data_IF_862243249267
#
_entry.id   IF_862243249267
#
_cell.length_a   1.000
_cell.length_b   1.000
_cell.length_c   1.000
_cell.angle_alpha   90.00
_cell.angle_beta   90.00
_cell.angle_gamma   90.00
#
_symmetry.space_group_name_H-M   'P 1'
#
loop_
_entity.id
_entity.type
_entity.pdbx_description
1 polymer ?
#
# COMPACT_ATOMS: atom_id res chain seq x y z
N UNK A 1 -33.48 24.32 -23.59
CA UNK A 1 -33.55 22.37 -23.40
C UNK A 1 -32.87 22.54 -22.78
N UNK A 2 -32.77 21.59 -21.48
CA UNK A 2 -31.43 21.46 -20.24
C UNK A 2 -31.27 19.75 -21.07
N UNK A 3 -29.75 19.76 -21.11
CA UNK A 3 -29.66 18.60 -21.62
C UNK A 3 -29.30 17.67 -20.26
N UNK A 4 -30.13 17.00 -20.03
CA UNK A 4 -30.55 15.64 -18.72
C UNK A 4 -29.06 14.91 -19.17
N UNK A 5 -28.00 15.36 -18.59
CA UNK A 5 -26.55 14.40 -18.36
C UNK A 5 -27.46 13.06 -17.43
N UNK A 6 -27.55 12.62 -17.54
CA UNK A 6 -27.64 11.42 -16.83
C UNK A 6 -26.72 10.69 -16.43
N UNK A 7 -26.17 11.17 -14.39
CA UNK A 7 -25.03 11.10 -13.92
C UNK A 7 -24.53 9.34 -13.92
N UNK A 8 -23.01 9.06 -13.59
CA UNK A 8 -22.77 8.08 -13.89
C UNK A 8 -22.69 7.39 -12.36
N UNK A 9 -22.82 6.25 -12.12
CA UNK A 9 -23.07 5.81 -10.51
C UNK A 9 -21.42 5.93 -9.55
N UNK A 10 -20.61 6.15 -10.84
CA UNK A 10 -19.18 6.86 -10.57
C UNK A 10 -18.73 8.45 -9.96
N UNK A 11 -19.57 9.25 -10.57
CA UNK A 11 -20.04 10.46 -10.18
C UNK A 11 -20.94 10.94 -9.02
N UNK A 12 -22.48 9.95 -8.84
CA UNK A 12 -23.15 9.78 -7.90
C UNK A 12 -22.54 9.65 -6.69
N UNK A 13 -21.28 8.37 -6.42
CA UNK A 13 -21.01 7.76 -5.39
C UNK A 13 -19.53 9.10 -5.18
N UNK A 14 -19.03 9.45 -6.12
CA UNK A 14 -17.77 10.57 -5.78
C UNK A 14 -18.50 11.83 -4.76
N UNK A 15 -19.69 12.21 -5.35
CA UNK A 15 -20.32 13.57 -4.57
C UNK A 15 -20.59 13.15 -3.69
N UNK A 16 -21.72 11.86 -2.71
CA UNK A 16 -21.44 11.25 -2.29
C UNK A 16 -20.43 11.18 -0.61
N UNK A 17 -19.01 10.58 -0.98
CA UNK A 17 -18.10 10.83 -0.61
C UNK A 17 -17.37 12.00 -0.35
N UNK A 18 -17.70 13.18 -0.78
CA UNK A 18 -17.51 14.51 -0.37
C UNK A 18 -18.51 15.08 0.55
N UNK A 19 -19.84 14.93 0.22
CA UNK A 19 -20.79 15.40 1.55
C UNK A 19 -20.08 14.83 2.57
N UNK A 20 -20.14 13.24 2.77
CA UNK A 20 -20.20 12.30 4.25
C UNK A 20 -18.28 12.83 4.62
N UNK A 21 -17.72 13.51 3.69
CA UNK A 21 -16.43 13.71 4.41
C UNK A 21 -15.88 15.63 4.19
N UNK A 22 -16.82 15.93 4.20
CA UNK A 22 -17.30 17.77 4.11
C UNK A 22 -16.05 18.65 2.99
N UNK A 23 -15.73 17.57 2.24
CA UNK A 23 -14.87 18.04 1.18
C UNK A 23 -15.47 18.72 0.24
N UNK A 24 -15.17 20.22 -0.09
CA UNK A 24 -16.16 21.14 -0.73
C UNK A 24 -15.28 20.67 -2.40
N UNK A 25 -16.86 20.59 -2.75
CA UNK A 25 -16.78 20.92 -4.62
C UNK A 25 -15.67 22.03 -5.07
N UNK A 26 -15.08 21.65 -6.00
CA UNK A 26 -13.95 22.51 -6.87
C UNK A 26 -14.25 22.24 -7.91
N UNK A 27 -14.32 23.67 -8.66
CA UNK A 27 -15.16 23.22 -10.19
C UNK A 27 -13.96 22.41 -11.10
N UNK A 28 -13.14 22.40 -10.41
CA UNK A 28 -11.74 21.21 -11.09
C UNK A 28 -12.64 19.74 -10.13
N UNK A 29 -13.81 19.05 -10.53
CA UNK A 29 -13.98 17.88 -10.29
C UNK A 29 -12.79 17.41 -10.90
N UNK A 30 -11.68 17.45 -10.73
CA UNK A 30 -10.76 16.43 -11.00
C UNK A 30 -10.44 15.19 -10.63
N UNK A 31 -10.59 14.12 -11.68
CA UNK A 31 -10.89 12.79 -11.92
C UNK A 31 -9.65 12.58 -11.00
N UNK A 32 -9.30 11.28 -9.50
CA UNK A 32 -8.71 11.26 -9.06
C UNK A 32 -7.59 11.02 -9.65
N UNK A 33 -6.44 11.65 -9.61
CA UNK A 33 -4.95 12.06 -10.40
C UNK A 33 -4.34 10.32 -10.20
N UNK A 34 -4.01 9.43 -11.00
CA UNK A 34 -3.26 8.02 -10.57
C UNK A 34 -2.10 8.54 -10.21
N UNK A 35 -1.41 9.57 -10.56
CA UNK A 35 0.03 9.90 -10.04
C UNK A 35 0.02 10.40 -8.94
N UNK A 36 -0.98 10.39 -8.31
CA UNK A 36 -1.18 10.73 -6.07
C UNK A 36 -1.14 9.11 -5.55
N UNK A 37 -1.63 7.93 -6.62
CA UNK A 37 -1.60 6.52 -5.73
C UNK A 37 0.00 6.27 -5.51
N UNK A 38 -0.60 6.16 -4.39
CA UNK A 38 0.74 5.36 -3.56
C UNK A 38 0.75 3.49 -3.95
N UNK A 39 2.38 3.16 -4.54
CA UNK A 39 2.19 1.80 -4.72
C UNK A 39 2.92 1.21 -3.05
N UNK A 40 2.90 0.03 -2.39
CA UNK A 40 3.76 -0.46 -1.16
C UNK A 40 4.18 -1.84 -2.19
N UNK A 41 5.59 -2.33 -2.21
CA UNK A 41 6.13 -3.24 -2.61
C UNK A 41 7.05 -4.08 -1.95
N UNK A 42 7.59 -5.43 -2.34
CA UNK A 42 8.23 -6.78 -1.52
C UNK A 42 8.95 -6.72 -2.98
N UNK A 43 10.76 -7.17 -2.29
CA UNK A 43 11.47 -7.56 -3.15
C UNK A 43 11.85 -8.75 -2.38
N UNK A 44 11.98 -10.34 -2.97
CA UNK A 44 13.43 -10.85 -2.21
C UNK A 44 14.63 -10.45 -2.51
N UNK A 45 15.56 -10.78 -1.53
CA UNK A 45 16.90 -10.20 -1.85
C UNK A 45 17.81 -11.48 -1.54
N UNK A 46 18.42 -11.94 -2.46
CA UNK A 46 19.19 -13.27 -2.64
C UNK A 46 20.99 -12.88 -2.12
N UNK A 47 21.40 -12.74 -0.68
CA UNK A 47 23.22 -12.78 -0.73
C UNK A 47 23.66 -13.19 -1.28
N UNK A 48 24.37 -13.50 -1.93
CA UNK A 48 25.38 -14.23 -2.83
C UNK A 48 26.64 -14.61 -1.96
N UNK A 49 26.86 -13.98 -1.16
CA UNK A 49 28.29 -13.74 0.11
C UNK A 49 27.62 -14.98 1.34
N UNK A 50 25.98 -14.90 1.57
CA UNK A 50 25.69 -15.98 2.47
C UNK A 50 23.90 -16.26 1.76
N UNK A 51 24.29 -17.12 1.03
CA UNK A 51 22.76 -17.78 0.47
C UNK A 51 21.26 -18.18 1.73
N UNK A 52 22.20 -18.43 2.55
CA UNK A 52 21.12 -19.16 3.56
C UNK A 52 20.33 -18.16 4.44
N UNK A 53 21.18 -16.91 4.54
CA UNK A 53 20.13 -15.60 4.80
C UNK A 53 18.72 -14.77 4.38
N UNK A 54 17.73 -15.03 4.63
CA UNK A 54 16.71 -14.39 4.24
C UNK A 54 16.20 -13.25 4.25
N UNK A 55 16.51 -12.43 3.38
CA UNK A 55 16.23 -10.92 3.07
C UNK A 55 15.30 -10.54 2.49
N UNK A 56 14.10 -9.41 2.42
CA UNK A 56 13.54 -8.88 1.90
C UNK A 56 13.41 -7.29 1.87
N UNK A 57 13.29 -6.52 1.25
CA UNK A 57 13.43 -5.06 0.53
C UNK A 57 12.28 -4.48 0.50
N UNK A 58 11.54 -3.86 1.17
CA UNK A 58 10.07 -3.20 1.14
C UNK A 58 10.38 -1.87 0.85
N UNK A 59 9.55 -1.71 0.12
CA UNK A 59 9.23 -0.29 -1.02
C UNK A 59 8.06 0.23 -1.00
N UNK A 60 8.18 1.99 -1.17
CA UNK A 60 6.68 2.30 -1.40
C UNK A 60 6.98 3.65 -1.93
N UNK A 61 6.38 4.45 -3.23
CA UNK A 61 6.56 4.84 -4.04
C UNK A 61 4.98 5.75 -4.73
N UNK A 62 5.43 6.88 -5.24
CA UNK A 62 3.87 6.91 -6.17
C UNK A 62 3.75 6.12 -7.46
N UNK A 63 2.35 6.02 -8.31
CA UNK A 63 2.58 5.27 -9.28
C UNK A 63 3.49 5.49 -10.54
N UNK A 64 3.32 6.53 -11.03
CA UNK A 64 4.50 6.82 -11.78
C UNK A 64 6.27 6.44 -11.59
N UNK A 65 6.65 6.00 -10.45
CA UNK A 65 7.97 6.60 -9.52
C UNK A 65 8.30 5.19 -9.75
N UNK A 66 7.54 3.75 -9.69
CA UNK A 66 7.60 2.83 -9.55
C UNK A 66 9.03 2.07 -10.41
N UNK A 67 9.09 1.82 -11.75
CA UNK A 67 10.25 1.84 -12.56
C UNK A 67 11.32 2.33 -12.21
N UNK A 68 11.18 3.68 -11.24
CA UNK A 68 12.38 4.50 -11.18
C UNK A 68 13.32 4.57 -9.64
N UNK A 69 12.17 3.47 -8.70
CA UNK A 69 12.29 3.42 -7.39
C UNK A 69 13.15 1.87 -7.85
N UNK A 70 12.03 0.86 -8.55
CA UNK A 70 12.83 -0.07 -9.18
C UNK A 70 14.35 -0.31 -9.68
N UNK A 71 14.49 0.60 -10.40
CA UNK A 71 15.81 0.95 -11.03
C UNK A 71 17.00 1.03 -10.02
N UNK A 72 16.44 1.83 -8.96
CA UNK A 72 17.52 2.45 -8.16
C UNK A 72 17.99 1.75 -6.86
N UNK A 73 16.92 0.46 -6.71
CA UNK A 73 16.99 -0.56 -6.18
C UNK A 73 18.16 -1.92 -6.61
N UNK A 74 17.42 -2.22 -8.00
CA UNK A 74 18.42 -2.65 -8.35
C UNK A 74 19.83 -2.71 -9.04
N UNK A 75 19.86 -0.91 -8.91
CA UNK A 75 21.39 -0.38 -9.14
C UNK A 75 22.30 -0.71 -8.15
N UNK A 76 21.46 -0.79 -6.86
CA UNK A 76 21.62 -0.75 -5.46
C UNK A 76 22.50 -2.44 -5.14
N UNK A 77 21.40 -3.32 -5.02
CA UNK A 77 21.34 -4.59 -4.56
C UNK A 77 21.83 -5.82 -5.80
N UNK A 78 21.95 -5.26 -7.12
CA UNK A 78 21.88 -5.99 -8.56
C UNK A 78 20.74 -6.68 -8.94
N UNK A 79 20.52 -6.16 -9.87
CA UNK A 79 18.60 -6.65 -10.95
C UNK A 79 18.68 -8.21 -10.14
N UNK A 80 19.61 -9.45 -10.84
CA UNK A 80 19.62 -10.44 -10.70
C UNK A 80 19.47 -11.64 -9.59
N UNK A 81 19.85 -10.26 -8.08
CA UNK A 81 19.65 -10.62 -6.66
C UNK A 81 18.02 -10.48 -6.35
N UNK A 82 17.05 -9.62 -7.19
CA UNK A 82 16.30 -9.04 -6.56
C UNK A 82 15.24 -10.29 -7.05
N UNK A 83 14.03 -10.06 -6.99
CA UNK A 83 12.83 -10.54 -7.56
C UNK A 83 11.71 -9.90 -6.60
N UNK A 84 10.70 -9.30 -7.37
CA UNK A 84 9.23 -8.53 -6.65
C UNK A 84 8.56 -9.91 -6.17
N UNK A 85 8.21 -9.70 -5.34
CA UNK A 85 6.98 -10.82 -4.57
C UNK A 85 5.75 -10.77 -4.10
N UNK A 86 5.80 -8.93 -4.23
CA UNK A 86 4.34 -8.34 -4.14
C UNK A 86 4.53 -6.89 -4.06
N UNK A 87 3.55 -6.52 -4.90
CA UNK A 87 3.24 -4.93 -4.98
C UNK A 87 1.24 -4.84 -5.12
N UNK A 88 1.08 -3.92 -4.59
CA UNK A 88 -0.49 -3.32 -4.12
C UNK A 88 0.10 -1.81 -3.76
N UNK A 89 -1.00 -1.23 -4.82
CA UNK A 89 -1.49 0.21 -4.26
C UNK A 89 -1.88 0.15 -3.02
N UNK A 90 -1.59 1.06 -2.26
CA UNK A 90 -2.71 1.38 -0.82
C UNK A 90 -2.54 3.09 -0.54
N UNK A 91 -3.30 2.73 0.35
CA UNK A 91 -3.93 4.53 0.90
C UNK A 91 -2.81 5.14 1.45
N UNK A 92 -1.63 4.46 2.30
CA UNK A 92 -0.71 5.30 2.72
C UNK A 92 0.83 4.07 2.73
N UNK A 93 1.85 4.34 1.80
CA UNK A 93 3.24 3.62 1.73
C UNK A 93 3.57 4.22 2.92
N UNK A 94 3.27 5.29 3.65
CA UNK A 94 4.41 5.27 4.89
C UNK A 94 3.96 4.49 6.17
N UNK A 95 2.50 4.19 6.39
CA UNK A 95 1.88 3.74 6.92
C UNK A 95 2.20 2.14 7.04
N UNK A 96 1.71 1.69 5.67
CA UNK A 96 2.15 0.34 5.76
C UNK A 96 3.41 -0.02 5.83
N UNK A 97 4.74 0.59 5.20
CA UNK A 97 6.14 0.25 6.02
C UNK A 97 6.12 0.26 7.35
N UNK A 98 5.63 1.31 7.92
CA UNK A 98 5.39 1.61 9.36
C UNK A 98 4.79 0.44 10.23
N UNK A 99 3.84 -0.57 9.74
CA UNK A 99 3.19 -1.38 10.09
C UNK A 99 4.10 -2.77 10.38
N UNK A 100 4.50 -3.28 9.05
CA UNK A 100 5.31 -3.84 8.25
C UNK A 100 6.49 -4.06 9.06
N UNK A 101 7.46 -3.04 9.49
CA UNK A 101 8.54 -2.38 10.15
C UNK A 101 7.82 -3.66 11.50
N UNK A 102 6.99 -2.67 12.51
CA UNK A 102 6.64 -2.72 13.91
C UNK A 102 6.75 -4.77 13.84
N UNK A 103 5.66 -5.27 13.20
CA UNK A 103 5.31 -6.78 13.04
C UNK A 103 6.32 -7.21 13.01
N UNK A 104 7.55 -6.98 12.39
CA UNK A 104 8.67 -7.69 12.32
C UNK A 104 9.52 -7.99 13.32
N UNK A 105 9.53 -6.64 13.48
CA UNK A 105 10.72 -6.52 14.90
C UNK A 105 9.95 -7.44 15.77
N UNK A 106 8.51 -7.03 16.07
CA UNK A 106 8.40 -7.93 17.72
C UNK A 106 8.35 -9.15 17.15
N UNK A 107 8.53 -10.11 15.50
CA UNK A 107 9.09 -11.27 15.75
C UNK A 107 10.46 -11.40 15.71
N UNK A 108 11.34 -10.76 16.41
CA UNK A 108 12.62 -10.54 16.16
C UNK A 108 13.34 -10.96 14.85
N UNK A 109 12.80 -10.08 14.06
CA UNK A 109 13.71 -10.09 13.00
C UNK A 109 14.11 -9.16 12.95
N UNK A 110 15.89 -8.55 12.30
CA UNK A 110 16.68 -7.61 11.75
C UNK A 110 16.03 -6.56 11.32
N UNK A 111 15.26 -5.45 11.30
CA UNK A 111 15.10 -4.40 10.32
C UNK A 111 15.45 -3.38 10.65
N UNK A 112 16.58 -2.75 9.28
CA UNK A 112 17.39 -2.25 8.64
C UNK A 112 17.17 -1.04 8.14
N UNK A 113 16.03 -0.39 8.07
CA UNK A 113 15.51 1.09 7.49
C UNK A 113 14.77 0.10 6.23
N UNK A 114 14.86 -0.06 4.82
CA UNK A 114 13.95 -0.82 4.42
C UNK A 114 14.46 -2.11 4.20
N UNK A 115 14.93 -2.67 4.81
CA UNK A 115 15.71 -4.11 4.32
C UNK A 115 14.69 -5.11 5.64
N UNK A 116 14.65 -6.20 5.73
CA UNK A 116 13.75 -6.94 6.87
C UNK A 116 14.56 -8.48 6.60
N UNK A 117 15.05 -8.66 7.50
CA UNK A 117 16.22 -9.93 7.83
C UNK A 117 15.47 -10.62 8.60
N UNK A 118 15.25 -12.22 8.03
CA UNK A 118 14.90 -13.01 9.00
C UNK A 118 15.88 -13.87 10.33
N UNK A 119 15.13 -14.05 11.60
CA UNK A 119 16.17 -15.25 12.10
C UNK A 119 16.87 -16.55 11.29
N UNK A 120 18.10 -16.34 11.82
CA UNK A 120 18.90 -17.76 11.07
C UNK A 120 18.09 -19.01 11.43
N UNK A 121 18.33 -19.72 10.43
CA UNK A 121 17.50 -21.02 10.66
C UNK A 121 16.06 -21.18 10.83
N UNK A 122 15.55 -19.75 10.58
CA UNK A 122 14.11 -19.96 10.45
C UNK A 122 12.97 -20.27 9.52
N UNK A 123 12.05 -20.91 9.61
CA UNK A 123 11.30 -21.37 8.20
C UNK A 123 10.82 -20.74 7.41
N UNK A 124 10.76 -19.26 7.30
CA UNK A 124 9.91 -17.94 6.54
C UNK A 124 10.81 -18.31 5.43
N UNK A 125 9.37 -18.18 4.15
CA UNK A 125 10.15 -18.11 2.77
C UNK A 125 9.27 -16.95 1.87
N UNK A 126 9.31 -16.79 0.65
CA UNK A 126 8.78 -15.66 -0.20
C UNK A 126 6.71 -16.25 0.57
N UNK A 127 6.64 -17.18 0.00
CA UNK A 127 5.35 -17.49 0.34
C UNK A 127 4.52 -17.17 1.13
N UNK A 128 5.35 -17.30 2.17
CA UNK A 128 5.08 -16.50 4.03
C UNK A 128 4.98 -15.21 4.02
N UNK A 129 6.43 -14.83 3.40
CA UNK A 129 6.44 -13.68 3.51
C UNK A 129 5.32 -12.58 3.01
N UNK A 130 4.77 -13.17 1.64
CA UNK A 130 3.64 -12.55 0.93
C UNK A 130 2.35 -12.86 1.61
N UNK A 131 2.20 -13.99 2.15
CA UNK A 131 1.12 -14.08 3.11
C UNK A 131 1.02 -12.98 4.34
N UNK A 132 1.90 -13.10 5.22
CA UNK A 132 2.15 -11.85 6.09
C UNK A 132 2.25 -10.49 5.84
N UNK A 133 2.67 -10.15 4.72
CA UNK A 133 2.45 -8.79 4.12
C UNK A 133 1.06 -8.26 3.44
N UNK A 134 0.64 -9.80 2.90
CA UNK A 134 -1.14 -9.41 2.43
C UNK A 134 -2.57 -9.72 3.92
N UNK A 135 -1.63 -10.14 4.74
CA UNK A 135 -2.85 -9.90 6.06
C UNK A 135 -2.63 -8.95 6.17
N UNK A 136 -0.92 -8.28 6.54
CA UNK A 136 -1.27 -6.45 7.00
C UNK A 136 -2.05 -5.66 6.02
N UNK A 137 -1.61 -5.95 5.14
CA UNK A 137 -2.17 -4.85 3.91
C UNK A 137 -4.05 -4.76 3.98
N UNK A 138 -4.42 -6.01 4.36
CA UNK A 138 -5.66 -6.65 4.48
C UNK A 138 -6.70 -6.19 5.92
N UNK A 139 -5.47 -5.61 6.96
CA UNK A 139 -5.65 -4.79 7.90
C UNK A 139 -5.93 -3.74 7.73
N UNK A 140 -5.04 -3.44 6.95
CA UNK A 140 -5.11 -1.50 6.44
C UNK A 140 -6.81 -1.75 5.71
N UNK A 141 -7.11 -2.04 4.92
CA UNK A 141 -7.84 -2.34 4.49
C UNK A 141 -9.22 -2.13 4.81
N UNK A 142 -9.24 -3.25 6.00
CA UNK A 142 -10.09 -3.26 6.86
C UNK A 142 -10.44 -1.74 7.39
N UNK A 143 -9.54 -1.27 8.35
CA UNK A 143 -9.81 -0.20 9.13
C UNK A 143 -10.44 1.03 8.29
N UNK A 144 -9.77 1.07 6.93
CA UNK A 144 -10.10 2.33 5.94
C UNK A 144 -11.74 2.53 6.17
N UNK A 145 -11.78 0.82 5.44
CA UNK A 145 -13.62 0.48 5.33
C UNK A 145 -14.17 0.73 6.12
N UNK A 146 -13.83 0.46 7.93
CA UNK A 146 -14.70 0.61 8.93
C UNK A 146 -14.63 2.39 9.31
N UNK A 147 -13.77 2.71 9.03
CA UNK A 147 -13.61 4.89 9.32
C UNK A 147 -14.92 5.03 7.96
N UNK A 148 -14.97 4.43 7.10
CA UNK A 148 -15.62 4.68 5.90
C UNK A 148 -17.01 4.84 6.09
N UNK A 149 -17.81 3.37 6.95
CA UNK A 149 -18.54 2.87 7.78
C UNK A 149 -19.29 4.13 8.71
N UNK A 150 -18.40 4.02 9.37
CA UNK A 150 -18.94 4.80 10.71
C UNK A 150 -18.72 6.12 10.00
N UNK A 151 -18.27 6.70 9.40
CA UNK A 151 -18.65 8.25 8.76
C UNK A 151 -20.08 8.09 7.94
N UNK A 152 -20.14 7.12 6.97
CA UNK A 152 -21.80 7.19 6.46
C UNK A 152 -22.54 6.78 7.49
N UNK A 153 -22.67 6.10 8.71
CA UNK A 153 -23.40 5.61 9.85
C UNK A 153 -23.69 7.34 10.63
N UNK A 154 -22.43 8.30 10.19
CA UNK A 154 -22.68 9.29 11.32
C UNK A 154 -23.40 10.49 10.23
N UNK A 155 -23.27 10.47 9.12
CA UNK A 155 -24.01 11.01 8.09
C UNK A 155 -25.45 11.16 7.80
N UNK A 156 -25.73 9.82 7.37
CA UNK A 156 -26.79 9.70 7.61
C UNK A 156 -27.54 9.49 8.83
N UNK A 157 -27.47 9.52 9.81
CA UNK A 157 -28.14 10.45 11.07
C UNK A 157 -28.44 11.42 11.20
N UNK A 158 -27.11 12.65 10.68
CA UNK A 158 -28.00 13.83 10.27
C UNK A 158 -28.38 14.16 9.62
N UNK A 159 -29.10 13.05 8.59
CA UNK A 159 -29.64 13.94 7.16
C UNK A 159 -30.72 13.15 6.90
N UNK A 160 -30.84 12.01 8.35
CA UNK A 160 -32.54 11.78 8.55
C UNK A 160 -33.55 12.68 8.90
#
# INVERSE_FOLDING_TARGET
MASGVDKSFDDEFETYLHRMFYIKPTEETTKCDPSIVECFGVLSLTDMRAPDRKLWYIYYCKQPEVDDTLNRIFHKYGKKNMCEIFRKPTFSGVGLRARVKTYFSEKKWLVKGNLLEAPPKSLYNNDRMVRNITDLYNEERKMLYTYICMKHDAFSRYYK
#
